data_IF_282259846064
#
_entry.id   IF_282259846064
#
_cell.length_a   1.000
_cell.length_b   1.000
_cell.length_c   1.000
_cell.angle_alpha   90.00
_cell.angle_beta   90.00
_cell.angle_gamma   90.00
#
_symmetry.space_group_name_H-M   'P 1'
#
loop_
_entity.id
_entity.type
_entity.pdbx_description
1 polymer ?
#
# COMPACT_ATOMS: atom_id res chain seq x y z
N UNK A 1 2.04 0.20 14.24
CA UNK A 1 2.18 0.07 13.34
C UNK A 1 1.32 0.83 12.08
N UNK A 2 1.59 1.63 10.84
CA UNK A 2 0.90 2.12 10.42
C UNK A 2 0.33 1.05 9.01
N UNK A 3 1.46 0.45 8.53
CA UNK A 3 0.97 -0.73 7.15
C UNK A 3 0.93 -2.10 8.19
N UNK A 4 -0.26 -2.35 7.95
CA UNK A 4 -0.55 -3.63 8.27
C UNK A 4 -0.67 -4.43 7.36
N UNK A 5 -0.56 -6.19 7.69
CA UNK A 5 -0.53 -6.82 6.83
C UNK A 5 -1.77 -7.16 5.85
N UNK A 6 -3.06 -6.71 6.85
CA UNK A 6 -4.37 -6.51 5.82
C UNK A 6 -4.40 -5.46 4.92
N UNK A 7 -3.23 -4.43 5.03
CA UNK A 7 -3.06 -3.53 4.04
C UNK A 7 -2.68 -4.08 2.74
N UNK A 8 -1.43 -4.64 2.93
CA UNK A 8 -0.97 -5.19 1.92
C UNK A 8 -1.35 -6.26 1.07
N UNK A 9 -1.99 -7.44 2.14
CA UNK A 9 -3.69 -8.23 1.16
C UNK A 9 -4.46 -7.79 0.53
N UNK A 10 -4.67 -6.24 1.15
CA UNK A 10 -6.02 -5.53 0.37
C UNK A 10 -5.77 -5.09 -0.99
N UNK A 11 -4.63 -4.61 -1.12
CA UNK A 11 -3.72 -4.27 -2.05
C UNK A 11 -3.60 -5.27 -2.98
N UNK A 12 -2.93 -5.94 -2.64
CA UNK A 12 -3.00 -7.39 -3.40
C UNK A 12 -4.16 -8.06 -4.18
N UNK A 13 -5.19 -7.76 -3.43
CA UNK A 13 -6.05 -8.68 -3.75
C UNK A 13 -7.41 -7.21 -4.14
N UNK A 14 -7.27 -6.35 -4.64
CA UNK A 14 -7.51 -4.85 -5.41
C UNK A 14 -8.29 -5.50 -6.97
N UNK A 15 -9.15 -5.30 -6.74
CA UNK A 15 -10.24 -5.54 -8.48
C UNK A 15 -8.76 -4.85 -9.52
N UNK A 16 -9.01 -3.19 -9.10
CA UNK A 16 -8.19 -2.51 -10.20
C UNK A 16 -6.70 -2.45 -10.47
N UNK A 17 -6.06 -2.90 -11.32
CA UNK A 17 -5.25 -3.27 -11.29
C UNK A 17 -4.07 -2.32 -11.19
N UNK A 18 -4.49 -1.04 -11.18
CA UNK A 18 -3.55 0.23 -11.35
C UNK A 18 -3.94 0.78 -9.61
N UNK A 19 -4.27 0.00 -8.77
CA UNK A 19 -4.45 0.05 -7.48
C UNK A 19 -3.36 0.67 -6.57
N UNK A 20 -3.59 1.54 -5.70
CA UNK A 20 -1.87 1.92 -4.99
C UNK A 20 -2.50 2.35 -3.67
N UNK A 21 -1.76 1.53 -2.49
CA UNK A 21 -1.97 1.86 -1.11
C UNK A 21 -0.98 3.13 -0.70
N UNK A 22 -2.14 4.08 -0.26
CA UNK A 22 -1.84 5.33 0.18
C UNK A 22 -1.67 5.41 2.05
N UNK A 23 -1.05 6.65 2.53
CA UNK A 23 -1.13 6.90 3.70
C UNK A 23 -1.47 8.22 3.76
N UNK A 24 -3.04 8.48 4.40
CA UNK A 24 -3.64 9.92 4.23
C UNK A 24 -3.94 10.16 5.82
N UNK A 25 -4.08 11.47 5.86
CA UNK A 25 -4.58 11.62 7.42
C UNK A 25 -3.98 10.18 8.43
N UNK A 26 -2.81 9.95 8.51
CA UNK A 26 -2.86 8.63 9.57
C UNK A 26 -3.06 7.71 9.33
N UNK A 27 -3.88 6.99 8.09
CA UNK A 27 -4.68 6.05 8.11
C UNK A 27 -4.16 5.78 6.58
N UNK A 28 -4.19 3.95 5.90
CA UNK A 28 -4.07 3.67 4.74
C UNK A 28 -5.04 3.44 4.25
N UNK A 29 -5.08 3.49 2.76
CA UNK A 29 -6.29 3.81 2.41
C UNK A 29 -6.20 2.93 0.96
N UNK A 30 -6.49 1.84 -0.17
CA UNK A 30 -6.40 1.11 -0.96
C UNK A 30 -6.89 1.84 -2.04
N UNK A 31 -6.55 2.74 -3.31
CA UNK A 31 -7.31 3.56 -3.88
C UNK A 31 -6.99 3.40 -5.32
N UNK A 32 -7.77 3.33 -6.44
CA UNK A 32 -7.50 3.57 -7.78
C UNK A 32 -6.53 4.16 -7.93
N UNK A 33 -5.39 4.18 -9.30
CA UNK A 33 -4.44 4.98 -8.69
C UNK A 33 -5.29 6.71 -9.86
N UNK A 34 -6.30 6.68 -10.78
CA UNK A 34 -7.20 8.01 -11.21
C UNK A 34 -7.72 8.54 -9.62
N UNK A 35 -7.43 7.67 -8.54
CA UNK A 35 -8.25 8.70 -7.66
C UNK A 35 -7.16 9.51 -6.71
N UNK A 36 -5.97 9.26 -7.13
CA UNK A 36 -4.55 9.85 -6.70
C UNK A 36 -5.11 11.58 -6.69
N UNK A 37 -5.32 12.05 -7.68
CA UNK A 37 -5.57 13.17 -8.36
C UNK A 37 -6.98 13.68 -7.84
N UNK A 38 -7.23 12.96 -6.98
CA UNK A 38 -9.12 13.69 -6.33
C UNK A 38 -8.39 14.61 -5.25
N UNK A 39 -9.11 15.71 -4.94
CA UNK A 39 -8.95 16.70 -3.84
C UNK A 39 -8.90 15.82 -2.73
N UNK A 40 -9.79 14.37 -2.46
CA UNK A 40 -9.54 13.66 -1.63
C UNK A 40 -8.71 13.20 -0.42
N UNK A 41 -7.50 12.96 -1.80
CA UNK A 41 -6.09 12.58 -1.54
C UNK A 41 -5.48 13.32 -2.12
N UNK A 42 -5.40 14.80 -1.62
CA UNK A 42 -4.19 15.73 -2.14
C UNK A 42 -3.36 15.66 -0.77
N UNK A 43 -2.22 15.35 -1.07
CA UNK A 43 -1.36 15.37 0.21
C UNK A 43 -1.16 13.80 0.44
N UNK A 44 -1.57 12.65 -0.07
CA UNK A 44 -1.52 11.70 0.67
C UNK A 44 -0.03 10.94 -0.10
N UNK A 45 0.57 9.66 0.58
CA UNK A 45 1.43 9.51 0.50
C UNK A 45 1.85 8.44 -0.47
N UNK A 46 2.13 8.04 -1.67
CA UNK A 46 1.71 6.81 -2.09
C UNK A 46 3.15 6.19 -1.44
N UNK A 47 2.39 5.28 -0.81
CA UNK A 47 3.28 3.90 -0.42
C UNK A 47 4.02 3.15 -1.23
N UNK A 48 2.78 2.09 -2.00
CA UNK A 48 3.23 1.36 -3.16
C UNK A 48 2.26 1.01 -3.94
N UNK A 49 2.07 0.74 -5.36
CA UNK A 49 1.36 0.27 -6.01
C UNK A 49 1.39 -1.07 -6.12
N UNK A 50 0.11 -1.72 -6.88
CA UNK A 50 -0.48 -2.87 -7.05
C UNK A 50 0.78 -3.51 -7.94
N UNK A 51 0.95 -3.00 -9.15
CA UNK A 51 2.36 -3.67 -9.69
C UNK A 51 3.53 -3.74 -9.28
N UNK A 52 4.25 -2.30 -8.30
CA UNK A 52 5.74 -2.84 -7.83
C UNK A 52 5.43 -3.98 -6.60
N UNK A 53 4.45 -3.83 -5.69
CA UNK A 53 3.65 -4.81 -4.65
C UNK A 53 4.05 -6.57 -5.86
N UNK A 54 3.41 -6.38 -6.62
CA UNK A 54 3.79 -7.99 -7.62
C UNK A 54 4.76 -8.21 -8.35
N UNK A 55 5.90 -6.80 -7.97
CA UNK A 55 7.01 -7.09 -8.65
C UNK A 55 7.77 -8.26 -7.63
N UNK A 56 7.51 -8.00 -6.42
CA UNK A 56 8.07 -8.22 -5.17
C UNK A 56 8.01 -9.54 -4.01
N UNK A 57 6.24 -9.84 -4.42
CA UNK A 57 5.70 -11.16 -4.18
C UNK A 57 4.47 -11.54 -5.48
N UNK A 58 4.38 -12.87 -5.58
CA UNK A 58 3.44 -13.47 -6.32
C UNK A 58 1.76 -13.01 -5.88
N UNK A 59 0.88 -13.04 -6.81
CA UNK A 59 -0.58 -13.02 -6.42
C UNK A 59 -1.16 -13.58 -5.21
N UNK A 60 -0.36 -15.12 -5.16
CA UNK A 60 -0.71 -15.93 -4.33
C UNK A 60 0.27 -16.03 -2.85
N UNK A 61 0.67 -15.08 -2.81
CA UNK A 61 1.40 -14.68 -1.85
C UNK A 61 1.26 -15.70 -0.14
N UNK A 62 2.39 -15.86 0.92
CA UNK A 62 1.72 -16.41 1.97
C UNK A 62 1.60 -15.20 2.70
N UNK A 63 1.08 -15.56 3.80
CA UNK A 63 1.03 -14.63 5.09
C UNK A 63 1.91 -13.98 5.38
N UNK A 64 3.00 -14.71 5.31
CA UNK A 64 4.17 -14.45 5.70
C UNK A 64 5.04 -13.80 4.95
N UNK A 65 4.86 -13.71 3.61
CA UNK A 65 5.28 -12.80 2.66
C UNK A 65 4.47 -11.67 2.84
N UNK A 66 3.36 -11.41 3.38
CA UNK A 66 2.83 -10.53 3.22
C UNK A 66 3.31 -9.38 4.41
N UNK A 67 3.16 -10.20 5.58
CA UNK A 67 3.86 -9.64 6.62
C UNK A 67 4.57 -9.43 6.45
N UNK A 68 5.95 -9.30 6.09
CA UNK A 68 7.43 -9.46 5.91
C UNK A 68 6.91 -7.68 4.73
N UNK A 69 6.37 -7.89 3.80
CA UNK A 69 5.88 -6.28 2.83
C UNK A 69 5.80 -5.54 3.72
N UNK A 70 4.83 -5.76 4.47
CA UNK A 70 4.16 -4.95 5.87
C UNK A 70 5.36 -4.34 6.44
N UNK A 71 5.95 -5.26 7.02
CA UNK A 71 7.27 -4.62 7.93
C UNK A 71 8.59 -3.94 7.39
N UNK A 72 8.72 -4.11 5.82
CA UNK A 72 9.36 -3.21 4.71
C UNK A 72 9.23 -1.82 4.77
N UNK A 73 7.31 -1.95 4.43
CA UNK A 73 6.62 -0.65 3.83
C UNK A 73 6.70 0.41 5.03
N UNK A 74 6.25 -0.49 6.47
CA UNK A 74 6.04 0.34 7.40
C UNK A 74 7.40 1.24 7.86
N UNK A 75 8.50 0.58 7.78
CA UNK A 75 9.79 0.91 8.14
C UNK A 75 9.99 2.09 7.24
N UNK A 76 9.54 1.71 5.71
CA UNK A 76 10.16 3.11 4.85
C UNK A 76 8.66 4.21 4.47
N UNK A 77 8.10 3.96 5.60
CA UNK A 77 6.74 5.27 5.80
C UNK A 77 7.27 5.69 6.93
N UNK A 78 8.14 4.94 7.99
CA UNK A 78 8.46 5.80 9.63
C UNK A 78 9.79 6.47 9.18
N UNK A 79 10.86 5.89 8.04
CA UNK A 79 11.65 6.78 7.87
C UNK A 79 11.27 8.25 7.41
N UNK A 80 10.21 8.16 6.11
CA UNK A 80 9.50 9.69 5.77
C UNK A 80 9.50 10.46 6.41
N UNK A 81 8.34 10.07 7.47
CA UNK A 81 7.34 10.69 8.24
C UNK A 81 8.63 11.68 9.51
N UNK A 82 9.45 10.66 9.68
CA UNK A 82 10.19 11.31 11.18
C UNK A 82 10.06 10.93 11.87
#
# INVERSE_FOLDING_TARGET
MTISTDDVRRLLHAEDKNAVLVLVEGRTEVIGAGQLASEKYRGALEVISREDLLGRVSAEASERELSEQAAILDSAVSELGG
#
